data_IF_479478735603
#
_entry.id   IF_479478735603
#
_cell.length_a   1.000
_cell.length_b   1.000
_cell.length_c   1.000
_cell.angle_alpha   90.00
_cell.angle_beta   90.00
_cell.angle_gamma   90.00
#
_symmetry.space_group_name_H-M   'P 1'
#
loop_
_entity.id
_entity.type
_entity.pdbx_description
1 polymer ?
#
# COMPACT_ATOMS: atom_id res chain seq x y z
N UNK A 1 -26.77 9.23 -12.35
CA UNK A 1 -26.18 7.93 -11.96
C UNK A 1 -26.74 7.03 -12.90
N UNK A 2 -26.37 6.22 -13.79
CA UNK A 2 -27.59 5.17 -14.80
C UNK A 2 -28.06 4.07 -13.69
N UNK A 3 -29.02 3.42 -14.22
CA UNK A 3 -29.68 2.35 -13.36
C UNK A 3 -29.07 1.03 -13.91
N UNK A 4 -27.95 1.26 -14.69
CA UNK A 4 -27.17 0.25 -14.96
C UNK A 4 -26.25 -0.35 -14.16
N UNK A 5 -25.24 0.80 -13.21
CA UNK A 5 -24.50 1.03 -12.40
C UNK A 5 -24.77 -0.01 -10.88
N UNK A 6 -26.21 -0.01 -10.72
CA UNK A 6 -27.07 -0.60 -9.40
C UNK A 6 -27.22 -1.87 -10.03
N UNK A 7 -27.67 -2.01 -11.32
CA UNK A 7 -27.56 -4.00 -11.47
C UNK A 7 -26.64 -4.78 -11.57
N UNK A 8 -25.19 -4.12 -11.86
CA UNK A 8 -24.13 -4.98 -12.09
C UNK A 8 -23.32 -5.47 -10.19
N UNK A 9 -24.20 -4.21 -9.38
CA UNK A 9 -23.92 -4.19 -7.88
C UNK A 9 -24.62 -5.39 -7.10
N UNK A 10 -25.69 -5.60 -7.33
CA UNK A 10 -26.70 -5.95 -7.04
C UNK A 10 -26.46 -7.73 -7.54
N UNK A 11 -26.07 -8.04 -8.97
CA UNK A 11 -25.61 -9.37 -9.57
C UNK A 11 -24.94 -10.08 -8.48
N UNK A 12 -23.67 -9.68 -7.96
CA UNK A 12 -22.42 -10.25 -7.16
C UNK A 12 -23.05 -10.47 -6.05
N UNK A 13 -24.40 -10.75 -5.83
CA UNK A 13 -24.81 -11.09 -4.26
C UNK A 13 -24.56 -12.31 -4.08
N UNK A 14 -23.61 -13.00 -3.36
CA UNK A 14 -23.26 -13.73 -2.26
C UNK A 14 -23.56 -15.12 -3.19
N UNK A 15 -22.91 -16.07 -3.43
CA UNK A 15 -22.60 -17.66 -3.57
C UNK A 15 -22.27 -18.07 -2.36
N UNK A 16 -22.86 -18.78 -1.95
CA UNK A 16 -22.71 -19.46 -0.11
C UNK A 16 -21.79 -20.17 0.05
N UNK A 17 -21.06 -19.88 1.17
CA UNK A 17 -19.82 -19.91 1.75
C UNK A 17 -19.52 -21.20 1.68
N UNK A 18 -18.86 -21.37 0.23
CA UNK A 18 -17.45 -22.70 0.51
C UNK A 18 -16.45 -22.80 1.15
N UNK A 19 -15.54 -23.55 1.59
CA UNK A 19 -14.37 -23.33 2.19
C UNK A 19 -13.19 -22.44 1.75
N UNK A 20 -13.19 -21.67 2.79
CA UNK A 20 -12.10 -20.79 2.33
C UNK A 20 -10.68 -21.45 1.61
N UNK A 21 -10.40 -21.25 0.49
CA UNK A 21 -8.85 -21.46 -0.09
C UNK A 21 -8.05 -21.02 0.90
N UNK A 22 -6.71 -22.35 0.82
CA UNK A 22 -5.75 -22.27 1.95
C UNK A 22 -4.99 -21.04 1.33
N UNK A 23 -4.62 -20.93 0.03
CA UNK A 23 -3.97 -19.49 -0.51
C UNK A 23 -4.59 -19.20 -1.57
N UNK A 24 -4.44 -17.81 -1.62
CA UNK A 24 -5.50 -16.99 -2.93
C UNK A 24 -4.10 -16.37 -3.30
N UNK A 25 -4.08 -16.91 -4.16
CA UNK A 25 -2.62 -15.43 -4.91
C UNK A 25 -3.47 -14.19 -5.76
N UNK A 26 -3.12 -12.80 -5.73
CA UNK A 26 -3.85 -11.97 -6.56
C UNK A 26 -2.85 -10.93 -6.72
N UNK A 27 -2.81 -10.78 -7.96
CA UNK A 27 -2.06 -9.38 -8.98
C UNK A 27 -3.03 -7.97 -8.45
N UNK A 28 -2.57 -7.02 -8.18
CA UNK A 28 -3.40 -6.20 -7.85
C UNK A 28 -2.30 -4.69 -8.57
N UNK A 29 -3.11 -4.08 -9.06
CA UNK A 29 -2.58 -2.17 -9.14
C UNK A 29 -3.22 -1.45 -8.36
N UNK A 30 -2.56 -0.66 -7.93
CA UNK A 30 -2.32 0.46 -6.64
C UNK A 30 -2.06 2.26 -7.63
N UNK A 31 -2.56 3.16 -7.09
CA UNK A 31 -2.38 4.29 -7.23
C UNK A 31 -2.56 5.21 -5.84
N UNK A 32 -1.73 6.00 -5.63
CA UNK A 32 -1.55 6.72 -4.16
C UNK A 32 -0.51 7.81 -3.68
N UNK A 33 -0.01 8.35 -2.83
CA UNK A 33 0.83 8.93 -2.40
C UNK A 33 1.82 8.16 -1.40
N UNK A 34 3.03 8.64 -1.31
CA UNK A 34 3.92 8.40 0.08
C UNK A 34 4.92 9.21 0.50
N UNK A 35 4.97 9.63 0.82
CA UNK A 35 6.23 10.79 1.42
C UNK A 35 7.10 9.98 3.08
N UNK A 36 8.13 10.29 3.15
CA UNK A 36 9.17 10.32 3.88
C UNK A 36 9.91 11.73 4.18
N UNK A 37 9.74 12.23 5.72
CA UNK A 37 9.97 13.62 6.00
C UNK A 37 11.06 13.10 6.87
N UNK A 38 12.70 13.43 7.15
CA UNK A 38 13.54 13.38 7.83
C UNK A 38 14.26 15.06 8.07
N UNK A 39 15.00 15.10 8.55
CA UNK A 39 15.34 16.40 9.26
C UNK A 39 16.85 16.65 7.54
N UNK A 40 17.40 15.48 7.42
CA UNK A 40 18.29 15.25 6.13
C UNK A 40 17.47 15.51 5.00
N UNK A 41 16.20 14.83 4.55
CA UNK A 41 15.52 14.98 3.43
C UNK A 41 14.05 14.76 3.58
N UNK A 42 13.77 15.02 2.20
CA UNK A 42 11.91 15.28 1.91
C UNK A 42 12.22 13.87 0.74
N UNK A 43 11.61 12.64 0.51
CA UNK A 43 11.25 12.04 -0.65
C UNK A 43 9.74 11.43 -0.21
N UNK A 44 9.79 10.95 -1.88
CA UNK A 44 8.38 10.59 -2.18
C UNK A 44 7.73 11.17 -3.20
N UNK A 45 6.43 11.20 -3.18
CA UNK A 45 5.15 11.37 -4.37
C UNK A 45 4.34 10.73 -4.77
N UNK A 46 3.13 11.19 -5.66
CA UNK A 46 2.11 10.64 -5.93
C UNK A 46 2.02 9.39 -7.18
N UNK A 47 1.88 8.72 -7.45
CA UNK A 47 1.85 7.63 -8.78
C UNK A 47 1.11 6.52 -8.19
N UNK A 48 1.45 5.65 -8.95
CA UNK A 48 1.16 4.11 -8.65
C UNK A 48 2.09 3.23 -9.12
N UNK A 49 1.46 1.36 -8.99
CA UNK A 49 2.73 0.52 -9.07
C UNK A 49 1.52 -0.49 -9.16
N UNK A 50 1.92 -1.34 -9.20
CA UNK A 50 1.13 -3.26 -9.09
C UNK A 50 2.07 -4.11 -8.24
N UNK A 51 1.30 -4.89 -7.95
CA UNK A 51 1.62 -5.85 -6.47
C UNK A 51 1.22 -7.44 -6.52
N UNK A 52 1.51 -8.30 -5.76
CA UNK A 52 1.40 -9.60 -5.70
C UNK A 52 0.87 -9.61 -4.31
N UNK A 53 -0.09 -10.14 -4.04
CA UNK A 53 -0.70 -10.37 -2.34
C UNK A 53 -1.21 -11.44 -2.48
N UNK A 54 -0.63 -12.33 -1.01
CA UNK A 54 -1.30 -14.09 -1.14
C UNK A 54 -2.17 -13.60 0.21
N UNK A 55 -3.59 -14.16 0.18
CA UNK A 55 -4.33 -14.57 1.21
C UNK A 55 -4.23 -16.02 1.65
N UNK A 56 -3.90 -15.94 2.92
CA UNK A 56 -3.66 -17.10 3.93
C UNK A 56 -5.07 -17.62 4.46
N UNK A 57 -6.02 -18.43 4.26
CA UNK A 57 -7.21 -19.06 5.17
C UNK A 57 -8.44 -17.95 4.74
N UNK A 58 -7.93 -17.16 3.96
CA UNK A 58 -8.72 -15.45 3.86
C UNK A 58 -9.00 -14.51 4.70
N UNK A 59 -7.49 -15.01 6.01
CA UNK A 59 -7.26 -14.35 7.14
C UNK A 59 -5.83 -12.89 6.82
N UNK A 60 -4.48 -14.32 6.61
CA UNK A 60 -3.78 -13.92 6.57
C UNK A 60 -2.76 -12.87 5.22
N UNK A 61 -2.38 -11.61 5.36
CA UNK A 61 -2.25 -10.90 4.12
C UNK A 61 -0.40 -11.26 4.06
N UNK A 62 0.28 -11.35 2.77
CA UNK A 62 1.71 -11.39 2.51
C UNK A 62 1.30 -10.66 1.08
N UNK A 63 2.13 -9.33 0.96
CA UNK A 63 1.94 -8.73 0.18
C UNK A 63 3.30 -7.93 -0.52
N UNK A 64 3.52 -7.65 -1.94
CA UNK A 64 4.62 -6.81 -1.73
C UNK A 64 4.49 -6.18 -3.14
N UNK A 65 4.81 -5.13 -3.22
CA UNK A 65 4.59 -4.01 -4.21
C UNK A 65 5.61 -2.91 -4.84
N UNK A 66 5.98 -2.87 -5.69
CA UNK A 66 6.42 -1.78 -7.13
C UNK A 66 5.78 -0.07 -7.36
N UNK A 67 6.05 0.74 -6.72
CA UNK A 67 5.27 2.15 -7.38
C UNK A 67 6.76 2.55 -8.30
N UNK A 68 5.68 3.66 -9.16
CA UNK A 68 6.40 4.66 -9.38
C UNK A 68 5.77 5.95 -9.02
N UNK A 69 6.54 6.92 -8.65
CA UNK A 69 6.08 7.91 -7.47
C UNK A 69 6.89 9.44 -8.70
N UNK A 70 5.47 10.23 -8.51
CA UNK A 70 6.13 11.68 -8.93
C UNK A 70 5.81 12.83 -8.00
N UNK A 71 6.45 14.14 -8.68
CA UNK A 71 6.18 15.46 -7.70
C UNK A 71 7.48 16.06 -7.31
N UNK A 72 7.99 15.19 -6.18
CA UNK A 72 9.42 15.31 -5.47
C UNK A 72 10.44 14.80 -6.26
N UNK A 73 10.23 14.70 -7.63
CA UNK A 73 11.63 13.92 -8.26
C UNK A 73 10.43 12.49 -8.66
N UNK A 74 11.81 11.88 -9.53
CA UNK A 74 11.62 10.46 -10.26
C UNK A 74 11.91 9.43 -9.05
N UNK A 75 10.79 9.14 -8.16
CA UNK A 75 11.10 8.09 -6.91
C UNK A 75 10.43 6.63 -7.42
N UNK A 76 11.14 5.59 -6.81
CA UNK A 76 10.36 3.82 -6.80
C UNK A 76 10.64 3.40 -5.09
N UNK A 77 9.18 3.50 -4.80
CA UNK A 77 9.01 2.79 -3.79
C UNK A 77 9.10 1.47 -3.96
N UNK A 78 9.11 0.59 -3.00
CA UNK A 78 9.59 -0.86 -2.59
C UNK A 78 8.63 -0.97 -1.86
N UNK A 79 7.47 -2.08 -1.56
CA UNK A 79 6.69 -2.18 -0.06
C UNK A 79 6.60 -3.53 -0.11
N UNK A 80 6.80 -4.12 1.11
CA UNK A 80 6.52 -5.00 1.67
C UNK A 80 5.86 -5.02 2.65
N UNK A 81 4.45 -5.85 3.12
CA UNK A 81 3.67 -6.11 3.65
C UNK A 81 3.00 -7.50 4.25
N UNK A 82 2.54 -7.45 5.48
CA UNK A 82 2.37 -8.49 6.49
C UNK A 82 1.15 -8.19 7.13
N UNK A 83 -0.05 -8.94 7.09
CA UNK A 83 -0.96 -8.63 7.94
C UNK A 83 -2.25 -9.54 8.14
N UNK A 84 -3.56 -8.68 8.58
CA UNK A 84 -4.59 -9.91 8.95
C UNK A 84 -5.67 -8.66 8.07
N UNK A 85 -6.82 -9.27 7.80
CA UNK A 85 -7.98 -8.84 6.86
C UNK A 85 -9.25 -9.53 7.49
N UNK A 86 -9.89 -9.15 7.10
CA UNK A 86 -11.42 -9.54 7.96
C UNK A 86 -11.88 -11.36 6.90
N UNK A 87 -12.05 -12.36 7.49
CA UNK A 87 -11.82 -13.67 6.59
C UNK A 87 -13.36 -13.94 5.68
N UNK A 88 -14.20 -13.12 6.48
CA UNK A 88 -16.07 -13.60 5.83
C UNK A 88 -16.22 -12.14 5.02
N UNK A 89 -17.73 -12.47 4.46
CA UNK A 89 -18.37 -10.89 3.74
C UNK A 89 -17.68 -10.03 2.73
N UNK A 90 -18.60 -9.78 2.08
CA UNK A 90 -17.92 -8.47 0.95
C UNK A 90 -17.09 -7.38 1.39
N UNK A 91 -17.08 -6.97 2.65
CA UNK A 91 -16.37 -6.16 3.73
C UNK A 91 -15.40 -6.12 4.25
N UNK A 92 -14.43 -6.50 3.72
CA UNK A 92 -12.61 -6.90 4.11
C UNK A 92 -11.72 -6.17 4.75
N UNK A 93 -12.22 -5.51 6.09
CA UNK A 93 -11.10 -4.42 6.01
C UNK A 93 -9.87 -4.93 6.84
N UNK A 94 -8.52 -4.62 5.98
CA UNK A 94 -7.29 -5.07 6.76
C UNK A 94 -6.33 -4.07 7.54
N UNK A 95 -5.72 -4.32 8.14
CA UNK A 95 -4.12 -3.80 8.83
C UNK A 95 -3.51 -4.93 8.84
N UNK A 96 -1.75 -3.82 8.32
CA UNK A 96 -1.05 -4.52 7.65
C UNK A 96 0.50 -3.63 8.42
N UNK A 97 1.56 -4.59 8.70
CA UNK A 97 2.78 -3.91 9.20
C UNK A 97 3.35 -3.56 8.19
N UNK A 98 4.32 -2.75 7.26
CA UNK A 98 5.02 -2.78 5.92
C UNK A 98 6.08 -2.34 6.05
N UNK A 99 7.31 -2.72 5.50
CA UNK A 99 8.37 -2.39 5.15
C UNK A 99 8.32 -1.40 3.93
N UNK A 100 9.16 -0.31 3.44
CA UNK A 100 8.79 0.69 2.84
C UNK A 100 10.23 0.75 2.76
N UNK A 101 10.88 0.95 0.81
CA UNK A 101 11.93 1.35 0.70
C UNK A 101 11.82 2.95 -0.63
N UNK A 102 12.34 3.53 -0.07
CA UNK A 102 12.52 4.67 -1.40
C UNK A 102 13.56 4.74 -1.77
N UNK A 103 13.50 4.90 -3.60
CA UNK A 103 14.97 4.75 -4.27
C UNK A 103 14.63 6.05 -5.14
N UNK A 104 15.85 6.64 -5.87
CA UNK A 104 15.96 7.54 -6.73
C UNK A 104 15.82 9.42 -6.02
N UNK A 105 15.34 10.23 -6.58
CA UNK A 105 15.35 11.53 -6.33
C UNK A 105 15.08 11.97 -4.87
N UNK A 106 15.38 13.06 -4.04
CA UNK A 106 15.05 13.77 -3.01
C UNK A 106 15.53 14.85 -3.07
N UNK A 107 14.82 15.46 -1.96
CA UNK A 107 15.21 16.99 -1.37
C UNK A 107 16.09 17.05 -0.39
N UNK A 108 17.26 17.55 -0.89
CA UNK A 108 18.27 17.15 0.70
C UNK A 108 18.41 18.83 1.09
N UNK A 109 18.41 18.11 2.47
CA UNK A 109 18.65 19.93 3.74
C UNK A 109 20.33 19.36 4.29
N UNK A 110 20.66 20.93 4.41
CA UNK A 110 21.63 20.96 4.87
C UNK A 110 21.49 21.75 6.29
N UNK A 111 21.71 21.31 7.23
CA UNK A 111 21.94 21.67 8.67
C UNK A 111 23.38 22.96 8.74
N UNK A 112 22.80 23.89 9.48
CA UNK A 112 24.46 24.53 9.90
C UNK A 112 25.16 23.47 10.70
N UNK A 113 26.43 23.27 10.41
CA UNK A 113 27.03 22.33 11.35
C UNK A 113 26.86 20.93 11.40
N UNK A 114 26.05 20.25 9.68
CA UNK A 114 26.02 18.83 9.83
C UNK A 114 26.60 18.98 8.37
N UNK A 115 27.63 18.47 7.48
CA UNK A 115 28.36 18.13 6.30
C UNK A 115 28.04 17.01 5.75
N UNK A 116 26.61 16.37 6.55
CA UNK A 116 26.60 14.45 5.19
C UNK A 116 25.30 15.19 5.12
N UNK A 117 24.98 14.26 3.35
CA UNK A 117 24.24 14.27 2.88
C UNK A 117 23.95 12.83 3.16
N UNK A 118 22.31 12.23 3.33
CA UNK A 118 21.58 11.04 3.60
C UNK A 118 21.85 10.89 2.11
N UNK A 119 22.56 9.35 2.11
CA UNK A 119 23.11 8.42 0.95
C UNK A 119 22.24 7.75 1.10
N UNK A 120 21.83 6.72 0.03
CA UNK A 120 20.94 5.73 -0.23
C UNK A 120 19.42 5.50 -0.09
N UNK A 121 18.41 4.52 0.17
CA UNK A 121 17.12 4.97 0.39
C UNK A 121 16.90 5.07 1.32
N UNK A 122 15.64 5.46 1.42
CA UNK A 122 14.72 5.51 2.48
C UNK A 122 13.90 4.08 2.62
N UNK A 123 14.21 3.81 4.41
CA UNK A 123 13.91 2.84 4.71
C UNK A 123 12.75 2.71 6.04
N UNK A 124 11.79 2.33 5.78
CA UNK A 124 10.51 2.51 6.76
C UNK A 124 10.18 1.47 7.34
N UNK A 125 9.35 1.53 8.54
CA UNK A 125 8.57 0.42 9.03
C UNK A 125 7.08 1.16 8.94
N UNK A 126 6.17 0.75 9.02
CA UNK A 126 5.13 1.38 9.25
C UNK A 126 3.92 0.18 9.27
N UNK A 127 2.58 1.01 9.83
CA UNK A 127 1.27 -0.03 10.02
C UNK A 127 0.24 0.49 9.12
N UNK A 128 -0.23 0.19 7.85
CA UNK A 128 -1.61 0.50 6.58
C UNK A 128 -2.18 -0.49 6.78
N UNK A 129 -3.53 0.74 7.11
CA UNK A 129 -4.92 0.45 7.19
C UNK A 129 -5.84 0.75 6.27
N UNK A 130 -6.69 -0.72 6.06
CA UNK A 130 -7.32 -0.80 4.74
C UNK A 130 -8.70 -0.46 4.97
N UNK A 131 -9.62 0.06 5.83
CA UNK A 131 -10.84 0.32 6.11
C UNK A 131 -12.00 0.25 4.94
N UNK A 132 -11.59 0.85 4.01
CA UNK A 132 -12.76 0.62 3.19
C UNK A 132 -12.08 -0.47 2.02
N UNK A 133 -12.01 -2.22 2.25
CA UNK A 133 -11.76 -2.77 0.85
C UNK A 133 -12.98 -3.77 0.97
N UNK A 134 -12.62 -4.25 0.11
CA UNK A 134 -14.06 -5.14 -0.32
C UNK A 134 -13.66 -6.28 -1.11
N UNK A 135 -14.50 -7.56 -1.09
CA UNK A 135 -14.28 -8.53 -2.06
C UNK A 135 -15.61 -8.76 -2.96
N UNK A 136 -15.60 -8.67 -4.59
CA UNK A 136 -16.69 -8.67 -5.60
C UNK A 136 -16.01 -10.11 -6.17
N UNK A 137 -16.28 -11.05 -6.02
CA UNK A 137 -16.18 -12.73 -6.53
C UNK A 137 -14.72 -12.41 -6.48
N UNK A 138 -14.25 -12.95 -7.83
CA UNK A 138 -12.26 -13.09 -7.73
C UNK A 138 -11.73 -11.38 -7.55
N UNK A 139 -12.33 -10.40 -7.51
CA UNK A 139 -11.95 -9.25 -7.39
C UNK A 139 -11.70 -8.53 -5.90
N UNK A 140 -10.93 -8.04 -5.99
CA UNK A 140 -10.65 -7.40 -4.37
C UNK A 140 -10.54 -5.92 -4.88
N UNK A 141 -11.19 -4.75 -4.43
CA UNK A 141 -10.87 -3.63 -4.49
C UNK A 141 -11.01 -2.75 -2.77
N UNK A 142 -9.73 -1.90 -2.91
CA UNK A 142 -9.55 -0.97 -2.10
C UNK A 142 -9.82 0.30 -2.15
N UNK A 143 -10.92 1.34 -1.60
CA UNK A 143 -10.84 2.54 -1.93
C UNK A 143 -10.06 3.63 -0.93
N UNK A 144 -9.54 3.30 0.25
CA UNK A 144 -8.54 3.97 0.98
C UNK A 144 -7.78 3.18 1.73
N UNK A 145 -6.59 3.14 1.77
CA UNK A 145 -5.97 2.97 2.58
C UNK A 145 -4.92 4.00 3.03
N UNK A 146 -4.43 3.86 4.62
CA UNK A 146 -3.35 4.92 5.30
C UNK A 146 -2.77 4.04 6.08
N UNK A 147 -1.53 4.77 5.53
CA UNK A 147 -0.56 4.45 6.38
C UNK A 147 0.61 5.49 7.13
N UNK A 148 1.22 5.11 8.21
CA UNK A 148 2.07 5.98 9.12
C UNK A 148 3.04 4.75 9.12
N UNK A 149 4.38 5.12 9.48
CA UNK A 149 5.41 4.96 9.55
C UNK A 149 6.40 5.56 10.11
N UNK A 150 7.74 5.14 10.69
CA UNK A 150 9.16 5.55 10.68
C UNK A 150 10.00 5.06 10.21
N UNK A 151 11.00 6.26 9.22
CA UNK A 151 11.72 5.78 8.13
C UNK A 151 13.24 6.47 8.90
N UNK A 152 14.20 5.69 8.58
CA UNK A 152 15.52 6.36 8.38
C UNK A 152 16.79 5.68 8.08
N UNK A 153 17.53 6.88 7.36
CA UNK A 153 18.20 7.47 5.94
C UNK A 153 19.76 6.60 6.76
N UNK A 154 20.49 6.65 7.77
CA UNK A 154 21.45 6.48 8.42
C UNK A 154 21.95 7.65 9.05
N UNK A 155 21.43 9.04 8.51
CA UNK A 155 22.06 10.20 9.44
C UNK A 155 20.85 10.89 10.22
N UNK A 156 19.10 10.47 9.65
CA UNK A 156 18.22 11.62 10.11
C UNK A 156 17.08 9.90 10.33
N UNK A 157 16.11 10.30 11.36
CA UNK A 157 14.83 9.64 11.24
C UNK A 157 13.95 10.40 11.59
N UNK A 158 12.65 9.57 10.95
CA UNK A 158 11.42 10.56 10.40
C UNK A 158 10.18 10.12 9.87
N UNK A 159 9.05 10.69 10.10
CA UNK A 159 7.49 9.57 9.68
C UNK A 159 7.65 9.63 8.05
N UNK A 160 6.99 8.46 7.75
CA UNK A 160 6.65 8.13 6.72
C UNK A 160 5.25 8.10 6.59
N UNK A 161 4.37 8.82 5.56
CA UNK A 161 3.42 8.98 5.66
C UNK A 161 3.15 8.19 4.09
N UNK A 162 2.02 7.25 3.90
CA UNK A 162 1.00 6.65 2.45
C UNK A 162 -0.23 6.91 2.69
N UNK A 163 -0.86 7.43 1.43
CA UNK A 163 -2.46 7.40 1.01
C UNK A 163 -2.55 6.97 -0.26
N UNK A 164 -3.13 5.45 0.02
CA UNK A 164 -3.38 4.51 -1.26
C UNK A 164 -5.24 4.97 -1.36
N UNK A 165 -5.29 5.39 -2.74
CA UNK A 165 -6.77 6.08 -3.28
C UNK A 165 -7.32 4.50 -4.18
N UNK A 166 -6.71 4.15 -5.04
CA UNK A 166 -7.21 2.90 -5.19
C UNK A 166 -6.39 1.74 -5.23
N UNK A 167 -6.73 0.65 -4.63
CA UNK A 167 -6.35 -0.66 -5.19
C UNK A 167 -7.58 -1.74 -5.77
N UNK A 168 -7.25 -1.96 -7.13
CA UNK A 168 -7.54 -3.04 -7.61
C UNK A 168 -6.64 -4.45 -7.89
N UNK A 169 -7.23 -5.64 -7.67
CA UNK A 169 -6.92 -6.69 -7.34
C UNK A 169 -7.79 -8.11 -7.91
N UNK A 170 -7.11 -8.95 -8.52
CA UNK A 170 -7.90 -10.11 -9.16
C UNK A 170 -7.01 -11.49 -8.58
N UNK A 171 -7.85 -11.87 -7.55
CA UNK A 171 -7.23 -13.28 -7.45
C UNK A 171 -7.58 -14.74 -8.57
N UNK A 172 -6.39 -15.57 -8.40
CA UNK A 172 -5.79 -16.59 -9.64
C UNK A 172 -6.61 -18.41 -8.99
#
# INVERSE_FOLDING_TARGET
MTPTTLLVLAALAEAPGGPLPAHQLSFYARSGLTAYLSSARTQGGLGGGVGVRDTLRGLWLLQADVNGLTGLGSVLEVRLGAGLQRPSGGWRPAALVSLTGLFGDQLGFVMPGESVYARGPALGVGLTLAPARFSLGSAQVSLVELGVGLGGDGVGRGPVYSLTLLEVGVAL
#
